data_IF_844964930622
#
_entry.id   IF_844964930622
#
_cell.length_a   1.000
_cell.length_b   1.000
_cell.length_c   1.000
_cell.angle_alpha   90.00
_cell.angle_beta   90.00
_cell.angle_gamma   90.00
#
_symmetry.space_group_name_H-M   'P 1'
#
loop_
_entity.id
_entity.type
_entity.pdbx_description
1 polymer ?
#
# COMPACT_ATOMS: atom_id res chain seq x y z
N UNK A 1 15.99 25.73 33.63
CA UNK A 1 15.88 23.97 33.93
C UNK A 1 14.86 24.32 32.92
N UNK A 2 14.85 23.65 31.67
CA UNK A 2 13.76 23.95 30.89
C UNK A 2 13.07 22.78 30.88
N UNK A 3 11.94 22.48 31.65
CA UNK A 3 11.19 21.72 31.80
C UNK A 3 10.65 21.13 30.09
N UNK A 4 11.09 19.72 29.72
CA UNK A 4 10.87 19.36 28.23
C UNK A 4 9.41 18.72 28.51
N UNK A 5 8.49 19.53 27.80
CA UNK A 5 7.18 19.10 28.25
C UNK A 5 7.43 17.68 27.25
N UNK A 6 7.29 16.61 27.66
CA UNK A 6 6.84 15.31 27.42
C UNK A 6 5.42 15.70 26.99
N UNK A 7 5.44 15.20 25.46
CA UNK A 7 4.40 15.16 24.26
C UNK A 7 3.73 14.00 25.06
N UNK A 8 2.44 14.30 24.78
CA UNK A 8 1.60 12.56 24.83
C UNK A 8 2.02 11.86 24.12
N UNK A 9 1.77 10.52 24.81
CA UNK A 9 2.08 8.94 23.98
C UNK A 9 1.32 9.20 22.80
N UNK A 10 2.12 9.03 21.60
CA UNK A 10 1.21 8.56 20.52
C UNK A 10 0.16 7.38 20.44
N UNK A 11 -0.74 7.62 19.69
CA UNK A 11 -1.77 6.63 19.84
C UNK A 11 -2.83 5.95 18.47
N UNK A 12 -3.22 4.87 18.68
CA UNK A 12 -4.00 4.63 17.26
C UNK A 12 -5.41 5.35 17.41
N UNK A 13 -5.84 6.20 16.02
CA UNK A 13 -7.09 6.46 15.55
C UNK A 13 -7.94 5.28 15.04
N UNK A 14 -9.88 5.52 15.43
CA UNK A 14 -10.27 4.41 14.93
C UNK A 14 -10.84 5.57 13.83
N UNK A 15 -10.95 4.59 12.62
CA UNK A 15 -11.54 4.96 11.39
C UNK A 15 -12.66 3.75 10.82
N UNK A 16 -13.98 4.72 10.81
CA UNK A 16 -15.16 4.14 10.49
C UNK A 16 -15.32 3.99 9.16
N UNK A 17 -16.24 3.16 8.87
CA UNK A 17 -16.76 2.97 7.03
C UNK A 17 -17.39 4.15 7.32
N UNK A 18 -17.54 4.95 5.78
CA UNK A 18 -17.90 5.62 5.08
C UNK A 18 -17.20 7.07 5.23
N UNK A 19 -16.11 7.34 6.14
CA UNK A 19 -14.98 8.02 6.60
C UNK A 19 -14.22 8.55 5.22
N UNK A 20 -14.12 8.04 4.24
CA UNK A 20 -13.64 8.56 3.24
C UNK A 20 -13.65 10.14 2.37
N UNK A 21 -13.09 11.14 2.31
CA UNK A 21 -13.07 12.23 1.94
C UNK A 21 -12.24 12.99 0.58
N UNK A 22 -12.10 12.61 -0.28
CA UNK A 22 -11.36 12.96 -1.28
C UNK A 22 -10.21 13.74 -1.21
N UNK A 23 -10.59 15.17 -0.52
CA UNK A 23 -10.01 16.37 -0.23
C UNK A 23 -8.81 15.65 0.44
N UNK A 24 -9.12 15.07 1.61
CA UNK A 24 -8.09 14.63 2.90
C UNK A 24 -6.84 13.57 2.27
N UNK A 25 -7.56 12.95 1.15
CA UNK A 25 -6.65 11.79 1.07
C UNK A 25 -5.47 12.25 -0.57
N UNK A 26 -5.86 12.92 -0.85
CA UNK A 26 -5.38 13.64 -2.37
C UNK A 26 -4.85 15.02 -2.32
N UNK A 27 -3.89 14.98 -3.14
CA UNK A 27 -3.25 16.50 -3.36
C UNK A 27 -4.29 17.19 -4.53
N UNK A 28 -4.53 18.44 -4.25
CA UNK A 28 -5.29 19.44 -5.25
C UNK A 28 -5.39 19.00 -6.37
N UNK A 29 -3.93 18.83 -7.11
CA UNK A 29 -3.43 18.62 -8.30
C UNK A 29 -3.70 17.37 -9.17
N UNK A 30 -4.08 15.97 -7.94
CA UNK A 30 -4.30 14.68 -8.45
C UNK A 30 -5.46 14.64 -8.59
N UNK A 31 -6.23 15.54 -8.32
CA UNK A 31 -8.11 15.52 -8.26
C UNK A 31 -8.08 16.23 -9.94
N UNK A 32 -7.45 16.99 -10.53
CA UNK A 32 -7.22 17.58 -11.69
C UNK A 32 -6.29 16.73 -12.84
N UNK A 33 -5.76 15.59 -12.70
CA UNK A 33 -4.51 15.22 -12.93
C UNK A 33 -5.07 14.10 -14.11
N UNK A 34 -4.53 13.58 -15.25
CA UNK A 34 -5.10 12.94 -16.08
C UNK A 34 -3.54 11.85 -16.45
N UNK A 35 -3.67 10.89 -16.70
CA UNK A 35 -3.11 9.41 -16.86
C UNK A 35 -2.33 9.82 -18.47
N UNK A 36 -1.20 9.84 -18.48
CA UNK A 36 -0.51 10.17 -19.85
C UNK A 36 -1.00 9.27 -21.18
N UNK A 37 -1.65 9.27 -22.33
CA UNK A 37 -2.22 8.73 -23.29
C UNK A 37 -1.13 7.16 -23.26
N UNK A 38 0.16 7.54 -23.74
CA UNK A 38 0.99 6.27 -23.81
C UNK A 38 0.92 5.34 -22.42
N UNK A 39 0.90 5.92 -21.62
CA UNK A 39 0.69 5.19 -20.06
C UNK A 39 -0.40 4.47 -20.24
N UNK A 40 -1.23 5.15 -20.38
CA UNK A 40 -2.55 4.73 -20.16
C UNK A 40 -3.04 3.13 -21.34
N UNK A 41 -2.44 3.33 -22.30
CA UNK A 41 -2.47 2.39 -23.70
C UNK A 41 -1.69 1.71 -23.21
N UNK A 42 -0.61 1.69 -22.90
CA UNK A 42 0.01 0.78 -22.24
C UNK A 42 -0.62 -0.67 -20.82
N UNK A 43 -0.83 0.34 -20.14
CA UNK A 43 -1.21 -0.31 -18.87
C UNK A 43 -2.79 -0.76 -19.71
N UNK A 44 -3.56 -0.65 -20.48
CA UNK A 44 -4.65 -1.42 -20.54
C UNK A 44 -4.69 -2.48 -21.75
N UNK A 45 -3.18 -2.56 -22.21
CA UNK A 45 -2.82 -3.90 -23.41
C UNK A 45 -3.33 -5.27 -22.45
N UNK A 46 -3.91 -5.89 -23.69
CA UNK A 46 -4.33 -7.63 -22.90
C UNK A 46 -2.88 -8.22 -22.93
N UNK A 47 -2.55 -9.24 -21.90
CA UNK A 47 -1.61 -10.09 -21.97
C UNK A 47 -1.42 -10.62 -23.32
N UNK A 48 -1.93 -11.13 -24.11
CA UNK A 48 -1.94 -11.53 -25.46
C UNK A 48 -1.21 -10.35 -25.99
N UNK A 49 -1.30 -9.63 -26.44
CA UNK A 49 -0.91 -8.18 -26.66
C UNK A 49 0.78 -8.00 -26.37
N UNK A 50 0.66 -8.10 -25.15
CA UNK A 50 2.02 -7.41 -24.24
C UNK A 50 3.00 -8.66 -24.76
N UNK A 51 2.55 -9.86 -24.67
CA UNK A 51 3.39 -11.32 -24.80
C UNK A 51 3.38 -10.68 -26.41
N UNK A 52 2.93 -11.05 -27.33
CA UNK A 52 3.40 -10.68 -28.65
C UNK A 52 4.40 -9.60 -29.16
N UNK A 53 3.56 -8.32 -28.28
CA UNK A 53 4.75 -7.42 -28.32
C UNK A 53 6.29 -7.09 -28.03
N UNK A 54 6.02 -8.09 -27.15
CA UNK A 54 7.64 -8.20 -26.37
C UNK A 54 8.82 -8.89 -26.99
N UNK A 55 7.92 -10.17 -27.64
CA UNK A 55 8.84 -11.33 -28.78
C UNK A 55 8.62 -10.77 -29.81
N UNK A 56 8.02 -9.61 -30.75
CA UNK A 56 8.38 -9.20 -30.92
C UNK A 56 9.50 -8.01 -31.50
N UNK A 57 9.36 -7.33 -30.03
CA UNK A 57 10.89 -6.56 -30.00
C UNK A 57 11.84 -7.35 -29.10
N UNK A 58 11.82 -8.66 -29.02
CA UNK A 58 13.13 -9.31 -28.54
C UNK A 58 12.86 -10.93 -28.85
N UNK A 59 13.47 -11.36 -30.59
CA UNK A 59 13.20 -12.19 -31.23
C UNK A 59 13.30 -13.95 -30.39
N UNK A 60 14.32 -13.20 -29.34
CA UNK A 60 15.27 -14.95 -28.81
C UNK A 60 14.24 -14.97 -27.66
N UNK A 61 13.12 -14.69 -27.25
CA UNK A 61 12.16 -15.07 -26.47
C UNK A 61 11.19 -15.57 -27.05
N UNK A 62 10.88 -16.54 -25.95
CA UNK A 62 10.06 -17.43 -26.26
C UNK A 62 8.45 -17.26 -26.05
N UNK A 63 7.70 -16.85 -26.66
CA UNK A 63 6.25 -16.40 -25.79
C UNK A 63 5.44 -17.57 -24.71
N UNK A 64 5.62 -18.63 -25.00
CA UNK A 64 5.51 -19.72 -24.10
C UNK A 64 5.92 -19.46 -22.06
N UNK A 65 7.10 -19.34 -22.60
CA UNK A 65 7.99 -19.01 -21.02
C UNK A 65 7.83 -17.60 -21.08
N UNK A 66 7.59 -16.69 -21.84
CA UNK A 66 7.33 -15.24 -21.36
C UNK A 66 5.64 -15.67 -20.59
N UNK A 67 4.92 -16.28 -21.07
CA UNK A 67 3.81 -16.27 -20.62
C UNK A 67 3.49 -16.94 -19.17
N UNK A 68 4.30 -17.98 -18.93
CA UNK A 68 4.30 -18.64 -17.56
C UNK A 68 5.42 -17.49 -16.64
N UNK A 69 6.04 -17.16 -17.09
CA UNK A 69 6.87 -15.89 -15.90
C UNK A 69 5.94 -14.91 -15.83
N UNK A 70 4.89 -14.32 -16.85
CA UNK A 70 3.39 -13.53 -16.03
C UNK A 70 2.57 -13.80 -15.01
N UNK A 71 2.88 -15.50 -15.17
CA UNK A 71 1.69 -16.42 -14.77
C UNK A 71 2.44 -16.38 -13.01
N UNK A 72 4.09 -16.07 -13.12
CA UNK A 72 4.60 -16.31 -11.58
C UNK A 72 3.80 -15.26 -10.77
N UNK A 73 3.78 -16.02 -9.22
CA UNK A 73 3.31 -15.32 -8.19
C UNK A 73 4.15 -14.91 -7.22
N UNK A 74 4.65 -14.35 -7.16
CA UNK A 74 5.45 -13.88 -5.39
C UNK A 74 4.74 -13.93 -4.55
N UNK A 75 5.52 -14.74 -3.30
CA UNK A 75 5.04 -15.29 -2.32
C UNK A 75 5.40 -14.26 -1.19
N UNK A 76 5.92 -13.45 -1.12
CA UNK A 76 6.29 -12.09 -0.28
C UNK A 76 6.03 -11.08 -0.83
N UNK A 77 6.03 -10.91 -1.89
CA UNK A 77 6.22 -8.97 -2.45
C UNK A 77 4.32 -8.96 -3.26
N UNK A 78 3.60 -8.62 -2.74
CA UNK A 78 1.94 -8.48 -2.51
C UNK A 78 1.66 -7.19 -3.20
N UNK A 79 2.22 -6.18 -3.33
CA UNK A 79 2.46 -4.74 -3.96
C UNK A 79 3.25 -3.87 -3.72
N UNK A 80 3.23 -3.23 -5.08
CA UNK A 80 4.86 -2.54 -5.50
C UNK A 80 4.61 -1.29 -5.90
N UNK A 81 5.05 -0.27 -6.11
CA UNK A 81 5.07 0.69 -7.04
C UNK A 81 6.38 1.05 -8.51
N UNK A 82 6.10 1.22 -9.25
CA UNK A 82 7.85 1.77 -10.45
C UNK A 82 7.65 3.16 -10.66
N UNK A 83 8.39 3.48 -10.37
CA UNK A 83 9.17 4.41 -11.20
C UNK A 83 9.33 4.99 -12.71
N UNK A 84 8.46 5.58 -13.34
CA UNK A 84 8.77 5.45 -14.76
C UNK A 84 8.89 6.70 -15.37
N UNK A 85 9.90 7.06 -15.96
CA UNK A 85 10.28 8.18 -17.34
C UNK A 85 9.87 7.84 -18.56
N UNK A 86 9.28 8.92 -18.95
CA UNK A 86 9.16 9.23 -20.34
C UNK A 86 10.42 9.74 -20.61
N UNK A 87 11.24 8.99 -21.43
CA UNK A 87 12.55 9.62 -22.03
C UNK A 87 12.47 9.08 -23.71
N UNK A 88 12.75 10.82 -24.30
CA UNK A 88 13.06 10.54 -26.03
C UNK A 88 15.05 10.26 -26.36
N UNK A 89 15.14 9.28 -26.39
CA UNK A 89 16.31 8.87 -26.94
C UNK A 89 17.18 9.96 -27.93
N UNK A 90 18.08 10.02 -28.35
CA UNK A 90 18.84 10.79 -29.64
C UNK A 90 18.25 10.56 -30.92
N UNK A 91 17.99 9.08 -30.98
CA UNK A 91 17.11 8.65 -32.57
C UNK A 91 16.08 9.09 -32.61
N UNK A 92 15.21 10.02 -31.73
CA UNK A 92 13.96 10.42 -31.46
C UNK A 92 12.64 9.43 -30.95
N UNK A 93 13.35 8.25 -30.71
CA UNK A 93 12.35 7.17 -30.15
C UNK A 93 12.16 7.50 -28.58
N UNK A 94 10.62 7.65 -28.51
CA UNK A 94 9.80 7.07 -27.19
C UNK A 94 10.09 6.42 -26.29
N UNK A 95 10.30 6.20 -25.01
CA UNK A 95 10.41 5.10 -24.26
C UNK A 95 10.06 5.27 -22.81
N UNK A 96 9.71 4.12 -22.32
CA UNK A 96 9.60 4.09 -20.78
C UNK A 96 10.55 3.70 -20.37
N UNK A 97 11.22 4.38 -19.22
CA UNK A 97 12.43 3.25 -18.49
C UNK A 97 11.56 3.52 -17.53
N UNK A 98 11.59 2.21 -16.11
CA UNK A 98 11.74 2.06 -15.29
C UNK A 98 13.02 2.21 -14.47
N UNK A 99 12.78 3.13 -13.04
CA UNK A 99 14.12 3.45 -12.78
C UNK A 99 14.13 2.63 -11.48
N UNK A 100 12.90 2.70 -10.61
CA UNK A 100 13.05 1.35 -9.41
C UNK A 100 11.73 1.03 -9.06
N UNK A 101 11.47 -0.11 -8.66
CA UNK A 101 10.28 -0.74 -7.75
C UNK A 101 10.63 -0.66 -6.55
N UNK A 102 9.27 0.49 -6.00
CA UNK A 102 9.37 0.48 -4.14
C UNK A 102 8.13 -0.91 -3.99
N UNK A 103 8.95 -1.02 -2.69
CA UNK A 103 7.86 -2.30 -1.90
C UNK A 103 7.17 -0.67 -1.23
N UNK A 104 6.50 -0.72 -1.11
CA UNK A 104 5.32 0.33 0.21
C UNK A 104 5.56 1.70 -0.67
N UNK A 105 5.48 1.69 -1.90
CA UNK A 105 5.57 3.31 -2.49
C UNK A 105 4.72 4.67 -1.87
N UNK A 106 5.62 5.74 -1.93
CA UNK A 106 4.71 6.80 -1.90
C UNK A 106 4.14 6.70 -3.43
N UNK A 107 2.69 7.72 -3.03
CA UNK A 107 2.59 8.65 -4.24
C UNK A 107 1.08 7.95 -4.73
N UNK A 108 0.33 7.65 -3.88
CA UNK A 108 -1.26 7.84 -4.27
C UNK A 108 -1.61 8.81 -4.25
N UNK A 109 -1.60 9.64 -3.08
CA UNK A 109 -1.87 11.13 -2.96
C UNK A 109 -1.42 11.70 -3.89
N UNK A 110 -0.61 11.56 -5.06
CA UNK A 110 -0.54 12.34 -6.17
C UNK A 110 -1.02 11.70 -7.25
N UNK A 111 -1.29 10.65 -7.30
CA UNK A 111 -1.56 9.98 -8.50
C UNK A 111 -3.19 10.44 -8.97
N UNK A 112 -3.06 9.95 -10.35
CA UNK A 112 -4.84 10.62 -10.97
C UNK A 112 -5.67 9.80 -10.69
N UNK A 113 -6.61 10.21 -10.56
CA UNK A 113 -8.17 9.46 -10.49
C UNK A 113 -7.96 8.45 -11.75
N UNK A 114 -8.48 7.48 -11.32
CA UNK A 114 -9.05 6.30 -13.10
C UNK A 114 -10.22 6.38 -13.33
N UNK A 115 -10.41 7.06 -12.91
CA UNK A 115 -12.26 7.23 -13.04
C UNK A 115 -13.12 8.17 -11.95
N UNK A 116 -13.54 9.40 -13.16
CA UNK A 116 -14.16 10.29 -11.91
C UNK A 116 -15.05 10.24 -11.64
N UNK A 117 -15.45 9.09 -11.57
CA UNK A 117 -16.96 8.58 -10.80
C UNK A 117 -16.28 8.03 -9.52
N UNK A 118 -14.96 7.29 -9.50
CA UNK A 118 -14.45 6.36 -8.55
C UNK A 118 -13.88 7.45 -7.58
N UNK A 119 -14.62 8.17 -6.83
CA UNK A 119 -13.80 8.78 -5.43
C UNK A 119 -12.59 8.56 -5.07
N UNK A 120 -13.01 6.66 -4.63
CA UNK A 120 -12.06 6.68 -4.39
C UNK A 120 -10.38 5.92 -4.64
N UNK A 121 -11.16 6.14 -6.37
CA UNK A 121 -9.46 5.88 -7.35
C UNK A 121 -8.59 4.79 -7.03
N UNK A 122 -7.87 4.64 -7.29
CA UNK A 122 -6.89 3.88 -7.10
C UNK A 122 -6.68 3.08 -5.76
N UNK A 123 -6.70 3.97 -4.71
CA UNK A 123 -6.96 3.49 -3.07
C UNK A 123 -8.02 1.65 -3.23
N UNK A 124 -8.77 2.59 -3.76
CA UNK A 124 -10.14 1.33 -3.82
C UNK A 124 -10.24 0.25 -4.55
N UNK A 125 -9.00 0.42 -5.77
CA UNK A 125 -8.64 -0.94 -6.96
C UNK A 125 -7.42 -1.66 -6.13
N UNK A 126 -6.21 -1.12 -5.56
CA UNK A 126 -5.64 -1.43 -4.58
C UNK A 126 -6.13 -2.45 -3.71
N UNK A 127 -7.10 -2.04 -2.43
CA UNK A 127 -7.50 -2.81 -1.49
C UNK A 127 -8.21 -3.95 -1.93
N UNK A 128 -9.26 -3.42 -3.32
CA UNK A 128 -10.19 -4.62 -3.54
C UNK A 128 -9.34 -5.93 -4.16
N UNK A 129 -8.14 -5.51 -5.03
CA UNK A 129 -7.53 -6.59 -6.09
C UNK A 129 -6.30 -7.25 -5.07
N UNK A 130 -6.33 -6.79 -4.14
CA UNK A 130 -4.95 -7.04 -3.51
C UNK A 130 -4.84 -7.17 -1.45
N UNK A 131 -5.29 -6.37 -0.55
CA UNK A 131 -5.65 -6.54 0.45
C UNK A 131 -6.22 -7.45 0.80
N UNK A 132 -7.99 -6.87 0.43
CA UNK A 132 -8.69 -7.66 0.77
C UNK A 132 -8.62 -8.90 0.91
N UNK A 133 -8.34 -10.13 -0.29
CA UNK A 133 -7.99 -11.21 -0.78
C UNK A 133 -7.26 -11.46 0.06
N UNK A 134 -5.68 -11.02 0.25
CA UNK A 134 -4.77 -11.31 1.11
C UNK A 134 -5.29 -11.63 2.35
N UNK A 135 -6.37 -10.82 3.26
CA UNK A 135 -6.90 -10.76 4.32
C UNK A 135 -8.29 -11.70 4.54
N UNK A 136 -8.55 -12.10 3.49
CA UNK A 136 -9.70 -13.31 3.26
C UNK A 136 -9.35 -14.73 2.95
N UNK A 137 -7.89 -15.01 2.42
CA UNK A 137 -7.39 -16.37 2.65
C UNK A 137 -7.47 -16.98 3.81
N UNK A 138 -7.83 -18.27 4.38
CA UNK A 138 -8.83 -18.94 4.95
C UNK A 138 -7.03 -19.27 5.52
N UNK A 139 -6.43 -18.69 6.24
CA UNK A 139 -5.02 -19.59 7.68
C UNK A 139 -4.95 -19.12 8.72
N UNK A 140 -5.62 -18.48 9.31
CA UNK A 140 -5.52 -18.18 10.85
C UNK A 140 -7.29 -17.97 11.28
N UNK A 141 -7.73 -18.22 11.95
CA UNK A 141 -9.09 -18.01 12.71
C UNK A 141 -8.57 -16.65 13.74
N UNK A 142 -7.47 -15.82 13.22
CA UNK A 142 -6.97 -14.88 14.20
C UNK A 142 -7.82 -14.06 14.69
N UNK A 143 -8.19 -13.70 16.00
CA UNK A 143 -9.18 -12.41 15.82
C UNK A 143 -8.31 -11.40 15.64
N UNK A 144 -9.07 -10.57 16.24
CA UNK A 144 -8.85 -9.31 16.12
C UNK A 144 -9.28 -7.91 14.85
N UNK A 145 -8.86 -6.96 15.11
CA UNK A 145 -9.10 -5.36 14.48
C UNK A 145 -8.38 -5.72 13.12
N UNK A 146 -8.54 -4.98 12.19
CA UNK A 146 -7.60 -4.32 10.99
C UNK A 146 -6.48 -3.32 11.37
N UNK A 147 -5.68 -2.70 10.39
CA UNK A 147 -4.13 -1.43 10.87
C UNK A 147 -3.73 -1.02 9.58
N UNK A 148 -3.48 -0.09 9.68
CA UNK A 148 -2.61 0.86 8.86
C UNK A 148 -1.52 1.09 9.32
N UNK A 149 -0.68 0.93 9.57
CA UNK A 149 0.67 1.28 9.97
C UNK A 149 1.50 2.39 9.46
N UNK A 150 2.09 3.01 9.82
CA UNK A 150 2.69 4.51 8.87
C UNK A 150 3.38 4.80 9.88
N UNK A 151 4.95 5.33 8.97
CA UNK A 151 6.05 6.77 9.50
C UNK A 151 6.26 7.31 8.74
N UNK A 152 5.49 7.65 7.14
CA UNK A 152 5.31 9.02 6.45
C UNK A 152 4.07 9.21 6.16
N UNK A 153 3.85 10.39 5.43
CA UNK A 153 3.16 10.76 4.58
C UNK A 153 1.57 10.60 5.43
N UNK A 154 1.19 10.69 6.37
CA UNK A 154 -0.32 10.81 6.93
C UNK A 154 -1.06 10.59 5.87
N UNK A 155 -1.55 12.25 5.21
CA UNK A 155 -2.61 11.87 4.28
C UNK A 155 -3.00 10.73 3.44
N UNK A 156 -1.91 9.98 3.02
CA UNK A 156 -1.85 8.81 2.01
C UNK A 156 -2.16 7.68 2.81
N UNK A 157 -1.71 7.18 3.97
CA UNK A 157 -2.07 6.45 5.08
C UNK A 157 -3.16 6.86 5.39
N UNK A 158 -3.98 8.19 5.69
CA UNK A 158 -5.18 7.51 6.37
C UNK A 158 -6.28 7.39 4.90
N UNK A 159 -6.19 7.60 4.06
CA UNK A 159 -6.43 7.25 2.61
C UNK A 159 -6.76 5.67 2.15
N UNK A 160 -6.10 5.12 2.78
CA UNK A 160 -5.62 3.95 2.46
C UNK A 160 -6.64 3.25 4.05
N UNK A 161 -6.26 3.63 5.53
CA UNK A 161 -7.25 3.45 6.39
C UNK A 161 -8.82 3.44 5.90
N UNK A 162 -9.14 4.70 5.38
CA UNK A 162 -10.80 4.81 5.04
C UNK A 162 -11.14 4.00 4.05
N UNK A 163 -10.71 3.78 2.92
CA UNK A 163 -10.85 2.79 1.77
C UNK A 163 -11.16 1.62 2.31
N UNK A 164 -9.82 0.82 3.33
CA UNK A 164 -9.85 -0.31 3.94
C UNK A 164 -11.20 -0.79 4.97
N UNK A 165 -11.55 0.82 5.48
CA UNK A 165 -13.10 0.44 6.09
C UNK A 165 -13.96 0.00 5.74
N UNK A 166 -14.16 1.03 4.26
CA UNK A 166 -15.22 0.83 3.32
C UNK A 166 -15.36 -0.31 2.72
N UNK A 167 -13.98 -1.13 2.38
CA UNK A 167 -14.23 -2.10 1.68
C UNK A 167 -14.53 -3.65 2.59
N UNK A 168 -14.07 -3.22 3.81
CA UNK A 168 -13.96 -4.58 4.44
C UNK A 168 -15.56 -4.72 5.48
N UNK A 169 -16.02 -3.52 5.51
CA UNK A 169 -17.17 -2.62 5.90
C UNK A 169 -17.23 -3.13 7.73
N UNK A 170 -15.72 -2.83 8.04
CA UNK A 170 -15.14 -2.60 9.64
C UNK A 170 -14.38 -1.76 10.16
N UNK A 171 -14.40 -1.02 11.70
CA UNK A 171 -13.60 -0.41 11.79
C UNK A 171 -11.90 -0.67 11.83
N UNK A 172 -10.98 0.24 11.36
CA UNK A 172 -9.51 0.37 11.12
C UNK A 172 -8.60 0.85 11.65
N UNK A 173 -7.82 0.47 12.80
CA UNK A 173 -7.05 1.28 13.51
C UNK A 173 -6.01 2.17 12.53
N UNK A 174 -5.63 3.04 12.56
CA UNK A 174 -4.59 4.00 12.22
C UNK A 174 -4.19 4.67 12.62
N UNK A 175 -2.53 3.75 12.94
CA UNK A 175 -1.61 3.90 13.62
C UNK A 175 -0.17 4.33 13.64
N UNK A 176 0.20 5.55 14.22
CA UNK A 176 1.39 5.83 13.88
C UNK A 176 2.55 5.37 14.56
N UNK A 177 3.48 4.97 13.21
CA UNK A 177 4.79 4.11 13.84
C UNK A 177 6.09 4.34 13.55
N UNK A 178 6.56 5.37 14.33
CA UNK A 178 7.98 6.08 13.76
C UNK A 178 8.80 5.30 14.75
N UNK A 179 10.65 5.46 14.35
CA UNK A 179 11.44 4.77 14.37
C UNK A 179 11.96 5.26 15.37
N UNK A 180 11.60 6.49 15.62
CA UNK A 180 11.79 6.79 16.87
C UNK A 180 10.83 7.48 18.27
N UNK A 181 9.98 6.67 18.10
CA UNK A 181 8.76 6.78 19.40
C UNK A 181 9.32 5.85 20.44
N UNK A 182 9.81 6.52 21.18
CA UNK A 182 9.88 5.98 22.48
C UNK A 182 8.92 4.88 23.23
N UNK A 183 7.65 5.35 22.96
CA UNK A 183 6.84 4.53 23.12
C UNK A 183 5.33 4.55 22.45
N UNK A 184 5.58 4.04 21.37
CA UNK A 184 4.97 3.00 20.01
C UNK A 184 3.79 2.79 21.00
N UNK A 185 2.51 2.98 19.91
CA UNK A 185 1.25 2.75 20.19
C UNK A 185 1.48 0.68 19.60
N UNK A 186 2.40 0.10 19.43
CA UNK A 186 1.93 -0.99 19.05
C UNK A 186 3.12 -2.00 19.55
N UNK A 187 2.71 -3.19 20.18
CA UNK A 187 3.53 -3.79 20.75
C UNK A 187 2.92 -5.72 20.28
N UNK A 188 4.07 -6.51 20.46
CA UNK A 188 3.34 -8.15 20.33
C UNK A 188 2.99 -8.15 21.79
N UNK A 189 2.15 -9.19 21.61
CA UNK A 189 1.91 -10.27 23.06
C UNK A 189 2.68 -11.44 23.17
N UNK A 190 2.38 -12.34 23.75
CA UNK A 190 3.48 -13.52 24.31
C UNK A 190 3.08 -14.77 23.24
N UNK A 191 1.78 -14.55 22.40
CA UNK A 191 1.46 -15.24 21.13
C UNK A 191 1.95 -14.88 19.79
N UNK A 192 3.11 -13.46 19.92
CA UNK A 192 3.43 -13.40 18.96
C UNK A 192 2.40 -12.34 17.93
N UNK A 193 1.47 -11.85 18.26
CA UNK A 193 0.21 -11.06 17.74
C UNK A 193 0.19 -9.51 18.07
N UNK A 194 -0.13 -8.76 17.14
CA UNK A 194 0.52 -7.54 17.30
C UNK A 194 -0.76 -6.89 18.12
N UNK A 195 -0.97 -5.55 18.96
CA UNK A 195 -2.13 -5.13 19.60
C UNK A 195 -0.90 -3.52 19.35
N UNK A 196 -2.55 -2.38 19.12
CA UNK A 196 -2.39 -1.38 19.19
C UNK A 196 -2.98 -0.93 20.06
N UNK A 197 -2.55 0.43 20.77
CA UNK A 197 -2.97 1.07 21.81
C UNK A 197 -3.60 2.34 20.99
N UNK A 198 -5.06 2.22 21.43
CA UNK A 198 -5.98 3.56 20.96
C UNK A 198 -5.56 4.86 21.77
N UNK A 199 -6.26 5.75 21.75
CA UNK A 199 -6.73 7.34 22.49
C UNK A 199 -7.39 6.69 24.28
N UNK A 200 -8.01 5.99 24.26
CA UNK A 200 -8.16 5.48 25.66
C UNK A 200 -7.12 4.62 26.45
N UNK A 201 -5.97 4.44 25.63
CA UNK A 201 -5.64 3.72 26.12
C UNK A 201 -5.41 2.29 26.59
N UNK A 202 -6.28 1.94 25.73
CA UNK A 202 -7.04 0.53 25.56
C UNK A 202 -6.04 -0.21 24.43
N UNK A 203 -5.56 -1.94 24.74
CA UNK A 203 -4.63 -2.40 23.69
C UNK A 203 -5.49 -3.62 23.02
N UNK A 204 -5.24 -3.30 21.53
CA UNK A 204 -6.61 -4.04 20.56
C UNK A 204 -5.62 -4.91 19.87
N UNK A 205 -6.14 -6.33 19.70
CA UNK A 205 -5.68 -7.25 18.90
C UNK A 205 -5.59 -6.71 17.76
N UNK A 206 -4.93 -7.04 16.30
CA UNK A 206 -4.63 -7.04 15.34
C UNK A 206 -4.46 -8.46 14.67
N UNK A 207 -5.61 -8.74 13.37
CA UNK A 207 -4.97 -9.48 12.70
C UNK A 207 -4.27 -9.70 11.51
N UNK A 208 -4.38 -8.17 11.01
CA UNK A 208 -3.77 -8.04 9.72
C UNK A 208 -3.87 -6.65 9.60
N UNK A 209 -2.78 -6.27 9.24
CA UNK A 209 -2.23 -4.82 9.33
C UNK A 209 -1.58 -4.65 7.33
N UNK A 210 -2.00 -3.51 6.94
CA UNK A 210 -1.61 -2.70 5.96
C UNK A 210 0.28 -2.55 6.77
N UNK A 211 0.89 -2.20 6.13
CA UNK A 211 2.38 -2.25 6.00
C UNK A 211 2.81 -0.42 5.27
N UNK A 212 2.41 0.40 5.65
CA UNK A 212 2.83 2.08 5.20
C UNK A 212 4.25 2.10 6.07
N UNK A 213 5.35 1.75 6.48
CA UNK A 213 5.94 1.67 7.13
C UNK A 213 7.51 1.34 6.71
N UNK A 214 8.55 2.35 6.11
CA UNK A 214 9.68 2.37 5.40
C UNK A 214 10.92 3.02 6.48
N UNK A 215 10.64 3.09 7.76
CA UNK A 215 11.67 3.49 8.14
C UNK A 215 12.46 2.45 8.97
N UNK A 216 13.30 1.17 8.90
CA UNK A 216 13.80 0.37 9.06
C UNK A 216 12.85 -0.61 9.49
N UNK A 217 12.13 -1.49 8.77
CA UNK A 217 10.65 -2.14 8.98
C UNK A 217 11.16 -3.35 9.85
N UNK A 218 12.52 -3.46 9.17
CA UNK A 218 12.53 -5.48 9.75
C UNK A 218 13.73 -4.95 10.85
N UNK A 219 13.37 -3.80 11.84
CA UNK A 219 13.81 -3.75 13.21
C UNK A 219 12.47 -3.81 14.15
N UNK A 220 11.51 -3.06 13.51
CA UNK A 220 10.58 -2.91 13.93
C UNK A 220 9.09 -3.66 13.87
N UNK A 221 8.95 -4.56 12.53
CA UNK A 221 7.99 -5.44 12.59
C UNK A 221 8.58 -6.65 13.23
N UNK A 222 7.92 -7.49 13.59
CA UNK A 222 8.36 -8.91 14.21
C UNK A 222 8.06 -9.78 12.98
N UNK A 223 9.22 -10.40 12.51
CA UNK A 223 9.46 -11.15 11.52
C UNK A 223 8.60 -12.69 11.27
N UNK A 224 8.47 -13.01 12.92
CA UNK A 224 7.51 -14.40 12.87
C UNK A 224 6.16 -13.97 13.97
N UNK A 225 5.52 -12.69 13.44
CA UNK A 225 4.38 -12.35 13.74
C UNK A 225 3.35 -13.04 13.74
N UNK A 226 2.69 -13.46 14.01
CA UNK A 226 1.06 -14.11 13.73
C UNK A 226 -0.15 -13.71 13.11
N UNK A 227 0.38 -11.86 13.57
CA UNK A 227 -0.46 -10.81 12.27
C UNK A 227 0.18 -10.57 11.00
N UNK A 228 -1.14 -10.28 10.14
CA UNK A 228 -0.70 -10.76 8.70
C UNK A 228 -0.32 -9.54 8.11
N UNK A 229 0.75 -9.22 7.59
CA UNK A 229 1.37 -8.21 7.45
C UNK A 229 1.59 -7.95 5.53
N UNK A 230 0.75 -7.16 5.21
CA UNK A 230 0.85 -7.00 3.79
C UNK A 230 1.75 -5.56 3.78
N UNK A 231 2.49 -5.92 2.48
CA UNK A 231 3.90 -6.50 2.79
C UNK A 231 4.47 -6.80 3.75
N UNK A 232 5.28 -8.69 3.94
CA UNK A 232 5.77 -9.02 5.09
C UNK A 232 7.04 -7.72 5.09
N UNK A 233 8.25 -7.83 5.92
CA UNK A 233 9.36 -8.18 5.72
C UNK A 233 10.15 -8.59 5.70
#
# INVERSE_FOLDING_TARGET
>A
MILSEVLPPKSAKRIHPGEFEAHRHWYPKALNATIHPMVNFFLNLSRERMINRYCHLHPIVKADALAELLDYKCKHFLWAGADLLNVTSASARRQMVIIENNSCPSGQKSMPLTDDHKEQGGYRLLIERSFKPFVQKKRSGLQGALAVLYDKNPMEASGYAAVIADVMKEDVFYVPFFNDDPNPPVRYNADAQMEVRDENNEWHLIRAAFRYVTQRPWNRLHMHTKTRIFNPV
#
